data_IF_548354371858
#
_entry.id   IF_548354371858
#
_cell.length_a   1.000
_cell.length_b   1.000
_cell.length_c   1.000
_cell.angle_alpha   90.00
_cell.angle_beta   90.00
_cell.angle_gamma   90.00
#
_symmetry.space_group_name_H-M   'P 1'
#
loop_
_entity.id
_entity.type
_entity.pdbx_description
1 polymer ?
#
# COMPACT_ATOMS: atom_id res chain seq x y z
N UNK A 1 -34.22 27.02 -19.54
CA UNK A 1 -34.45 25.25 -18.66
C UNK A 1 -32.74 24.46 -19.56
N UNK A 2 -31.87 24.75 -18.67
CA UNK A 2 -30.71 24.08 -18.61
C UNK A 2 -30.24 22.87 -17.81
N UNK A 3 -30.55 21.87 -18.19
CA UNK A 3 -30.32 20.40 -17.97
C UNK A 3 -28.71 20.39 -17.51
N UNK A 4 -28.80 20.45 -16.16
CA UNK A 4 -27.05 20.39 -15.33
C UNK A 4 -26.44 19.35 -16.09
N UNK A 5 -25.92 18.64 -16.61
CA UNK A 5 -24.95 17.20 -16.77
C UNK A 5 -24.22 17.09 -15.22
N UNK A 6 -24.99 16.63 -14.61
CA UNK A 6 -24.15 16.33 -13.52
C UNK A 6 -22.88 15.05 -14.07
N UNK A 7 -21.75 15.30 -13.48
CA UNK A 7 -20.81 13.96 -14.17
C UNK A 7 -21.07 13.07 -13.48
N UNK A 8 -21.67 11.76 -14.02
CA UNK A 8 -21.92 10.70 -13.78
C UNK A 8 -21.26 10.06 -13.09
N UNK A 9 -20.72 9.95 -11.30
CA UNK A 9 -20.25 9.81 -10.84
C UNK A 9 -19.88 7.71 -11.48
N UNK A 10 -18.63 7.90 -12.29
CA UNK A 10 -18.31 6.76 -13.03
C UNK A 10 -18.37 5.40 -11.85
N UNK A 11 -19.74 4.39 -12.27
CA UNK A 11 -19.65 3.43 -11.34
C UNK A 11 -18.37 2.42 -11.70
N UNK A 12 -17.08 2.80 -11.36
CA UNK A 12 -16.44 1.58 -11.32
C UNK A 12 -16.58 0.74 -9.98
N UNK A 13 -17.47 -0.42 -10.90
CA UNK A 13 -17.12 -1.69 -10.30
C UNK A 13 -16.45 -2.68 -10.28
N UNK A 14 -14.98 -1.89 -9.91
CA UNK A 14 -13.89 -2.54 -10.22
C UNK A 14 -13.07 -2.36 -8.65
N UNK A 15 -13.71 -1.58 -7.62
CA UNK A 15 -13.32 -0.99 -6.75
C UNK A 15 -13.14 -1.73 -5.43
N UNK A 16 -12.12 -2.40 -5.01
CA UNK A 16 -11.66 -2.99 -3.76
C UNK A 16 -11.52 -1.72 -2.57
N UNK A 17 -11.78 -2.95 -1.27
CA UNK A 17 -11.56 -2.14 0.26
C UNK A 17 -10.74 -3.32 0.70
N UNK A 18 -9.63 -2.31 0.90
CA UNK A 18 -8.42 -2.91 1.74
C UNK A 18 -8.19 -2.10 2.93
N UNK A 19 -7.93 -2.25 3.98
CA UNK A 19 -7.27 -2.14 5.14
C UNK A 19 -5.96 -2.37 5.87
N UNK A 20 -5.07 -0.95 5.97
CA UNK A 20 -4.17 -1.53 5.97
C UNK A 20 -3.34 -1.08 7.47
N UNK A 21 -2.84 -2.06 8.07
CA UNK A 21 -2.87 -1.76 9.68
C UNK A 21 -0.72 -1.52 9.99
N UNK A 22 -0.63 -0.41 10.47
CA UNK A 22 0.78 0.08 11.27
C UNK A 22 0.36 -0.85 11.95
N UNK A 23 2.09 -2.00 12.39
CA UNK A 23 2.22 -2.61 13.31
C UNK A 23 2.92 -2.03 14.60
N UNK A 24 3.70 -0.96 13.95
CA UNK A 24 4.33 0.11 15.69
C UNK A 24 3.06 1.00 16.01
N UNK A 25 1.84 1.26 16.10
CA UNK A 25 1.25 1.61 16.65
C UNK A 25 -0.14 1.07 16.59
N UNK A 26 -0.62 0.47 15.89
CA UNK A 26 -1.72 -0.41 15.61
C UNK A 26 -2.68 0.31 15.03
N UNK A 27 -2.52 1.47 13.75
CA UNK A 27 -3.28 2.49 13.28
C UNK A 27 -3.49 1.41 12.15
N UNK A 28 -4.94 1.70 12.37
CA UNK A 28 -5.35 1.15 10.89
C UNK A 28 -6.01 2.34 9.77
N UNK A 29 -5.80 1.81 8.18
CA UNK A 29 -6.10 3.02 7.40
C UNK A 29 -6.95 2.14 6.61
N UNK A 30 -8.41 2.54 5.80
CA UNK A 30 -8.53 1.67 4.65
C UNK A 30 -9.16 3.07 3.30
N UNK A 31 -8.59 1.76 2.40
CA UNK A 31 -8.32 2.03 1.08
C UNK A 31 -9.69 2.13 0.06
N UNK A 32 -9.70 2.29 -0.80
CA UNK A 32 -11.02 2.20 -1.74
C UNK A 32 -10.48 2.72 -2.89
N UNK A 33 -9.81 1.64 -3.40
CA UNK A 33 -8.77 1.31 -4.89
C UNK A 33 -9.06 0.57 -5.60
N UNK A 34 -8.44 0.42 -6.99
CA UNK A 34 -8.88 -0.66 -8.02
C UNK A 34 -8.32 -1.80 -7.99
N UNK A 35 -8.85 -2.86 -8.13
CA UNK A 35 -7.79 -4.91 -8.12
C UNK A 35 -6.60 -4.23 -9.00
N UNK A 36 -6.33 -3.29 -10.20
CA UNK A 36 -5.31 -2.85 -11.11
C UNK A 36 -4.64 -2.12 -10.86
N UNK A 37 -4.82 -1.41 -9.52
CA UNK A 37 -4.22 -0.74 -8.79
C UNK A 37 -2.51 -0.91 -8.44
N UNK A 38 -1.37 -0.84 -8.70
CA UNK A 38 -0.35 -1.05 -8.39
C UNK A 38 0.24 -1.10 -6.71
N UNK A 39 0.86 -1.58 -6.45
CA UNK A 39 1.26 -1.34 -4.71
C UNK A 39 1.88 -0.76 -5.26
N UNK A 40 2.73 0.19 -5.69
CA UNK A 40 3.43 1.29 -6.14
C UNK A 40 2.53 3.06 -5.33
N UNK A 41 1.14 2.11 -5.91
CA UNK A 41 0.51 3.32 -5.79
C UNK A 41 -0.01 3.46 -4.84
N UNK A 42 -0.69 2.54 -3.91
CA UNK A 42 -1.02 2.42 -2.47
C UNK A 42 -0.01 2.89 -1.83
N UNK A 43 1.55 2.25 -1.95
CA UNK A 43 2.37 2.71 -0.97
C UNK A 43 2.40 4.23 -1.19
N UNK A 44 2.65 5.00 -2.46
CA UNK A 44 2.12 6.06 -2.27
C UNK A 44 1.24 7.31 -1.72
N UNK A 45 0.23 6.85 -1.95
CA UNK A 45 -1.12 7.24 -1.01
C UNK A 45 -0.80 6.83 0.39
N UNK A 46 -0.78 5.76 1.14
CA UNK A 46 -0.37 5.30 2.32
C UNK A 46 0.56 6.02 3.05
N UNK A 47 1.90 6.84 2.08
CA UNK A 47 2.84 7.25 2.54
C UNK A 47 2.06 8.80 2.73
N UNK A 48 1.44 9.46 1.59
CA UNK A 48 0.42 10.60 2.34
C UNK A 48 -0.40 10.68 3.55
N UNK A 49 -1.37 9.71 3.44
CA UNK A 49 -2.44 9.62 4.52
C UNK A 49 -1.72 8.98 6.10
N UNK A 50 -0.65 8.68 6.03
CA UNK A 50 0.52 7.34 7.38
C UNK A 50 1.11 7.50 7.09
N UNK A 51 2.19 8.77 7.31
CA UNK A 51 3.30 9.12 7.48
C UNK A 51 4.01 7.95 8.22
N UNK A 52 4.93 7.04 7.68
CA UNK A 52 5.64 6.06 8.16
C UNK A 52 6.33 6.62 9.41
N UNK A 53 6.58 5.81 10.92
CA UNK A 53 7.60 6.58 11.40
C UNK A 53 8.99 6.72 11.00
N UNK A 54 9.51 5.64 10.17
CA UNK A 54 10.79 5.85 9.54
C UNK A 54 10.98 5.85 8.61
N UNK A 55 11.60 7.40 8.12
CA UNK A 55 11.98 7.57 6.45
C UNK A 55 12.37 6.45 5.55
N UNK A 56 13.48 5.83 6.27
CA UNK A 56 14.10 5.16 5.82
C UNK A 56 13.41 3.99 4.99
N UNK A 57 12.24 3.92 5.14
CA UNK A 57 11.15 2.65 4.56
C UNK A 57 10.49 1.91 5.37
N UNK A 58 9.30 1.09 5.01
CA UNK A 58 8.38 0.39 5.20
C UNK A 58 8.13 -0.93 4.46
N UNK A 59 7.21 -2.12 5.17
CA UNK A 59 7.20 -2.94 3.96
C UNK A 59 5.81 -3.21 4.38
N UNK A 60 5.19 -3.86 3.49
CA UNK A 60 3.59 -4.06 3.45
C UNK A 60 3.60 -5.61 3.05
N UNK A 61 3.16 -6.16 4.49
CA UNK A 61 2.95 -7.95 4.55
C UNK A 61 1.25 -8.04 4.33
N UNK A 62 0.88 -9.10 3.40
CA UNK A 62 -0.10 -9.54 3.50
C UNK A 62 -0.02 -11.12 3.24
N UNK A 63 -1.19 -11.91 3.87
CA UNK A 63 -0.62 -13.55 3.76
C UNK A 63 0.66 -13.97 3.97
N UNK A 64 1.39 -13.22 5.00
CA UNK A 64 2.80 -13.63 4.85
C UNK A 64 4.06 -13.27 4.06
N UNK A 65 3.14 -12.65 3.09
CA UNK A 65 4.09 -12.53 1.86
C UNK A 65 4.36 -10.31 1.25
N UNK A 66 5.69 -10.56 1.80
CA UNK A 66 6.02 -8.98 1.10
C UNK A 66 5.68 -8.40 0.06
N UNK A 67 4.64 -7.29 -0.11
CA UNK A 67 3.78 -6.51 -1.43
C UNK A 67 5.28 -5.75 -1.68
N UNK A 68 5.88 -6.72 -2.72
CA UNK A 68 6.55 -5.93 -4.23
C UNK A 68 5.49 -4.45 -4.96
N UNK A 69 6.01 -3.42 -4.81
CA UNK A 69 5.43 -2.06 -5.60
C UNK A 69 5.47 -2.40 -7.09
N UNK A 70 5.85 -3.45 -7.78
CA UNK A 70 5.94 -3.78 -9.33
C UNK A 70 4.79 -4.37 -9.31
N UNK A 71 3.55 -4.91 -8.20
CA UNK A 71 2.52 -6.26 -9.04
C UNK A 71 1.54 -5.38 -8.24
N UNK A 72 0.48 -5.68 -8.55
CA UNK A 72 -0.83 -5.36 -8.83
C UNK A 72 -2.00 -6.05 -7.14
N UNK A 73 -3.02 -5.47 -6.95
CA UNK A 73 -3.34 -5.99 -5.54
C UNK A 73 -4.17 -7.10 -6.25
N UNK A 74 -4.41 -7.27 -7.24
CA UNK A 74 -5.48 -8.41 -8.16
C UNK A 74 -4.14 -9.91 -7.61
N UNK A 75 -2.93 -9.31 -8.20
CA UNK A 75 -1.52 -10.46 -7.96
C UNK A 75 -1.67 -10.54 -6.91
N UNK A 76 -2.07 -10.60 -5.46
CA UNK A 76 -1.71 -11.12 -4.29
C UNK A 76 -3.32 -11.63 -4.04
N UNK A 77 -4.12 -11.63 -4.40
CA UNK A 77 -5.52 -11.86 -4.55
C UNK A 77 -6.46 -10.84 -3.35
N UNK A 78 -5.97 -9.98 -3.80
CA UNK A 78 -6.82 -8.63 -3.43
C UNK A 78 -7.90 -8.12 -4.27
N UNK A 79 -9.04 -8.46 -4.13
CA UNK A 79 -10.20 -8.57 -5.23
C UNK A 79 -11.35 -8.15 -4.41
N UNK A 80 -12.09 -7.72 -5.14
CA UNK A 80 -13.63 -6.94 -4.70
C UNK A 80 -14.43 -8.35 -4.69
N UNK A 81 -15.23 -7.53 -3.39
CA UNK A 81 -16.60 -8.77 -2.68
C UNK A 81 -15.48 -9.60 -1.62
N UNK A 82 -14.11 -9.24 -1.19
CA UNK A 82 -13.79 -10.14 0.07
C UNK A 82 -13.28 -8.75 1.12
N UNK A 83 -14.50 -8.74 2.08
CA UNK A 83 -14.07 -7.83 3.31
C UNK A 83 -13.08 -8.68 4.64
N UNK A 84 -12.23 -9.41 4.14
CA UNK A 84 -11.20 -9.93 5.31
C UNK A 84 -9.74 -9.51 4.22
N UNK A 85 -9.40 -8.08 4.05
CA UNK A 85 -7.97 -7.20 3.51
C UNK A 85 -7.11 -6.70 4.18
N UNK A 86 -6.64 -6.96 5.01
CA UNK A 86 -5.45 -6.62 6.18
C UNK A 86 -4.19 -6.91 5.93
N UNK A 87 -3.70 -5.93 5.41
CA UNK A 87 -2.16 -5.51 5.16
C UNK A 87 -1.77 -5.08 6.10
N UNK A 88 -0.33 -5.91 6.96
CA UNK A 88 0.57 -5.38 8.12
C UNK A 88 1.65 -4.35 7.27
N UNK A 89 1.67 -3.09 7.71
CA UNK A 89 2.54 -2.30 7.66
C UNK A 89 3.63 -2.23 8.54
N UNK A 90 4.99 -2.83 8.32
CA UNK A 90 5.85 -2.52 9.28
C UNK A 90 6.78 -1.56 9.51
N UNK A 91 6.89 -0.99 10.14
CA UNK A 91 7.99 0.23 9.80
C UNK A 91 8.55 0.12 10.95
N UNK A 92 8.78 -0.56 11.90
CA UNK A 92 9.34 -1.37 12.98
C UNK A 92 10.89 -0.59 13.13
N UNK A 93 11.33 -1.99 11.54
CA UNK A 93 12.51 -1.23 11.27
C UNK A 93 13.48 -0.82 10.20
N UNK A 94 14.40 -0.49 10.15
CA UNK A 94 15.24 -0.16 8.94
C UNK A 94 15.17 -0.95 8.50
N UNK A 95 14.21 -0.90 7.15
CA UNK A 95 14.00 -2.05 5.91
C UNK A 95 15.25 -1.25 4.88
N UNK A 96 15.94 -0.76 4.91
CA UNK A 96 16.97 -0.27 3.68
C UNK A 96 18.37 -0.50 4.19
N UNK A 97 18.42 -1.09 5.66
CA UNK A 97 19.81 -1.84 5.94
C UNK A 97 19.99 -3.58 4.76
N UNK A 98 20.14 -3.01 3.98
CA UNK A 98 20.91 -4.66 3.28
C UNK A 98 21.57 -4.37 2.26
N UNK A 99 21.87 -2.85 2.04
CA UNK A 99 23.12 -2.64 0.55
C UNK A 99 24.25 -2.41 1.82
N UNK A 100 24.82 -3.73 2.16
CA UNK A 100 26.37 -3.93 2.74
C UNK A 100 27.21 -3.87 1.43
N UNK A 101 27.53 -2.64 1.08
CA UNK A 101 28.98 -2.76 -0.04
C UNK A 101 29.95 -2.58 1.07
N UNK A 102 30.70 -3.61 1.83
CA UNK A 102 31.85 -3.44 2.66
C UNK A 102 32.79 -3.52 1.73
N UNK A 103 34.18 -2.66 2.04
CA UNK A 103 35.80 -3.42 1.56
C UNK A 103 35.51 -1.48 0.24
N UNK A 104 36.77 -0.94 0.78
CA UNK A 104 38.26 -1.37 1.28
C UNK A 104 38.96 -0.22 0.96
N UNK A 105 39.43 0.44 2.07
CA UNK A 105 41.08 0.82 2.95
C UNK A 105 41.74 1.76 2.22
N UNK A 106 42.39 2.74 2.55
CA UNK A 106 43.67 2.79 2.57
C UNK A 106 44.13 3.81 1.31
N UNK A 107 44.29 4.96 1.42
CA UNK A 107 45.68 5.85 1.19
C UNK A 107 45.72 7.24 0.72
#
# INVERSE_FOLDING_TARGET
MFSSAEPMFNRSTDQVSLTVVRKSDGLSVTFVLNEKTRIHDLKHELKRRLKPRNERGYRLIFRNKVLKGKHTLKHYGIKKGVNDQAIAMDDTKDWKSSSSSSSDSEQ
#
